data_IF_196920509986
#
_entry.id   IF_196920509986
#
_cell.length_a   1.000
_cell.length_b   1.000
_cell.length_c   1.000
_cell.angle_alpha   90.00
_cell.angle_beta   90.00
_cell.angle_gamma   90.00
#
_symmetry.space_group_name_H-M   'P 1'
#
loop_
_entity.id
_entity.type
_entity.pdbx_description
1 polymer ?
#
# COMPACT_ATOMS: atom_id res chain seq x y z
N UNK A 1 -22.54 -1.91 -15.04
CA UNK A 1 -20.75 -1.55 -15.94
C UNK A 1 -19.56 -3.57 -15.51
N UNK A 2 -19.64 -3.81 -16.38
CA UNK A 2 -18.73 -5.35 -16.86
C UNK A 2 -18.40 -4.96 -15.20
N UNK A 3 -17.89 -6.22 -14.49
CA UNK A 3 -17.09 -6.16 -13.46
C UNK A 3 -16.05 -6.55 -14.24
N UNK A 4 -14.48 -6.22 -14.43
CA UNK A 4 -13.28 -6.95 -15.12
C UNK A 4 -13.28 -8.04 -13.92
N UNK A 5 -12.50 -8.92 -14.95
CA UNK A 5 -12.80 -10.48 -14.66
C UNK A 5 -11.34 -10.32 -13.56
N UNK A 6 -11.81 -11.04 -12.41
CA UNK A 6 -10.82 -11.21 -11.47
C UNK A 6 -9.72 -12.29 -11.88
N UNK A 7 -8.47 -10.94 -12.00
CA UNK A 7 -7.27 -12.14 -12.43
C UNK A 7 -7.72 -13.34 -11.89
N UNK A 8 -6.92 -14.16 -12.57
CA UNK A 8 -6.83 -15.42 -12.40
C UNK A 8 -5.53 -15.45 -10.98
N UNK A 9 -6.04 -16.66 -10.01
CA UNK A 9 -4.97 -16.04 -8.89
C UNK A 9 -3.66 -16.84 -9.23
N UNK A 10 -3.08 -15.50 -9.36
CA UNK A 10 -1.66 -15.10 -9.36
C UNK A 10 -0.87 -15.73 -8.41
N UNK A 11 0.07 -16.30 -8.13
CA UNK A 11 1.00 -16.23 -7.06
C UNK A 11 1.48 -14.90 -6.80
N UNK A 12 1.36 -13.85 -6.54
CA UNK A 12 1.13 -12.85 -6.85
C UNK A 12 0.79 -11.90 -5.94
N UNK A 13 1.32 -11.19 -5.19
CA UNK A 13 1.36 -9.86 -3.88
C UNK A 13 1.39 -8.49 -4.42
N UNK A 14 0.30 -7.90 -4.24
CA UNK A 14 0.16 -5.94 -4.47
C UNK A 14 0.15 -5.75 -3.09
N UNK A 15 0.77 -4.65 -2.90
CA UNK A 15 1.10 -3.99 -2.15
C UNK A 15 0.70 -2.29 -2.49
N UNK A 16 -0.25 -1.58 -2.02
CA UNK A 16 -0.36 -0.27 -2.61
C UNK A 16 -0.60 0.72 -1.35
N UNK A 17 0.34 1.70 -1.66
CA UNK A 17 0.04 3.07 -0.66
C UNK A 17 -0.13 4.07 -1.76
N UNK A 18 -1.05 4.93 -0.63
CA UNK A 18 -1.97 5.93 -1.75
C UNK A 18 -1.74 6.97 -0.58
N UNK A 19 -1.32 8.43 -1.02
CA UNK A 19 -1.76 10.04 -0.31
C UNK A 19 -2.26 10.83 -0.88
N UNK A 20 -3.23 11.35 -0.51
CA UNK A 20 -3.52 12.11 0.68
C UNK A 20 -4.85 10.54 1.15
N UNK A 21 -4.80 10.09 2.43
CA UNK A 21 -6.19 9.33 2.50
C UNK A 21 -7.08 9.49 2.01
N UNK A 22 -7.83 10.75 2.08
CA UNK A 22 -9.37 11.55 0.99
C UNK A 22 -8.66 12.37 0.32
N UNK A 23 -9.51 12.58 -1.04
CA UNK A 23 -9.29 13.57 -2.16
C UNK A 23 -8.33 12.78 -3.14
N UNK A 24 -8.59 13.44 -4.15
CA UNK A 24 -7.25 13.32 -5.38
C UNK A 24 -5.64 12.25 -4.79
N UNK A 25 -5.44 11.08 -5.14
CA UNK A 25 -4.08 10.25 -4.97
C UNK A 25 -3.34 11.87 -5.85
N UNK A 26 -1.90 11.71 -4.83
CA UNK A 26 -1.01 12.87 -4.79
C UNK A 26 0.04 12.15 -5.37
N UNK A 27 0.21 11.03 -4.51
CA UNK A 27 1.92 9.82 -4.33
C UNK A 27 1.00 8.84 -3.95
N UNK A 28 1.38 8.40 -5.53
CA UNK A 28 1.05 5.89 -4.91
C UNK A 28 2.30 5.49 -5.29
N UNK A 29 2.34 4.31 -4.53
CA UNK A 29 3.63 3.39 -4.76
C UNK A 29 2.77 2.35 -4.85
N UNK A 30 3.23 1.45 -5.67
CA UNK A 30 2.39 0.06 -5.94
C UNK A 30 3.98 -0.84 -6.34
N UNK A 31 3.29 -2.16 -5.15
CA UNK A 31 4.33 -3.45 -5.46
C UNK A 31 4.03 -4.31 -5.56
N UNK A 32 4.28 -4.98 -6.74
CA UNK A 32 3.51 -6.09 -7.39
C UNK A 32 5.01 -7.11 -7.62
N UNK A 33 4.77 -8.41 -6.74
CA UNK A 33 5.23 -9.11 -7.11
C UNK A 33 5.17 -10.59 -6.63
N UNK A 34 6.04 -11.66 -6.91
CA UNK A 34 5.95 -13.05 -5.89
C UNK A 34 7.06 -13.03 -4.87
N UNK A 35 6.36 -14.18 -3.85
CA UNK A 35 7.31 -14.16 -2.86
C UNK A 35 8.09 -15.62 -3.49
N UNK A 36 9.26 -14.90 -2.65
CA UNK A 36 10.88 -15.39 -2.62
C UNK A 36 11.39 -14.91 -4.36
N UNK A 37 10.69 -14.22 -4.90
CA UNK A 37 11.63 -12.99 -6.16
C UNK A 37 11.33 -11.79 -5.62
N UNK A 38 12.28 -10.95 -7.19
CA UNK A 38 12.42 -9.71 -6.84
C UNK A 38 10.73 -9.16 -7.04
N UNK A 39 10.31 -8.31 -6.72
CA UNK A 39 8.97 -7.49 -7.20
C UNK A 39 9.43 -6.15 -8.06
N UNK A 40 8.67 -6.12 -9.16
CA UNK A 40 8.31 -4.64 -9.40
C UNK A 40 7.78 -3.37 -8.53
N UNK A 41 8.65 -2.14 -8.47
CA UNK A 41 7.62 -1.22 -7.87
C UNK A 41 7.59 0.03 -8.56
N UNK A 42 6.58 0.68 -8.56
CA UNK A 42 6.14 1.74 -8.88
C UNK A 42 5.20 2.87 -8.38
N UNK A 43 6.38 4.26 -8.84
CA UNK A 43 6.12 5.37 -7.76
C UNK A 43 4.86 5.84 -9.07
N UNK A 44 3.93 6.68 -8.61
CA UNK A 44 3.50 7.34 -9.40
C UNK A 44 3.04 9.29 -8.56
N UNK A 45 3.96 10.24 -8.81
CA UNK A 45 3.47 11.30 -8.17
C UNK A 45 2.56 12.23 -9.15
N UNK A 46 1.54 12.98 -8.86
CA UNK A 46 0.65 14.00 -9.53
C UNK A 46 0.93 15.11 -8.62
N UNK A 47 2.02 15.89 -9.66
CA UNK A 47 2.53 17.39 -9.08
C UNK A 47 1.79 18.38 -9.58
N UNK A 48 0.88 17.89 -10.62
CA UNK A 48 0.01 19.10 -10.93
C UNK A 48 -1.01 18.24 -11.69
N UNK A 49 -2.58 18.97 -11.72
CA UNK A 49 -3.52 18.15 -12.82
C UNK A 49 -3.27 17.35 -13.86
N UNK A 50 -2.37 17.87 -14.64
CA UNK A 50 -2.02 17.70 -16.23
C UNK A 50 -0.26 17.00 -16.24
N UNK A 51 0.46 16.67 -15.08
CA UNK A 51 1.23 16.66 -14.91
C UNK A 51 1.26 15.24 -13.23
N UNK A 52 2.13 13.80 -14.23
CA UNK A 52 2.05 12.69 -13.66
C UNK A 52 3.21 12.52 -13.87
N UNK A 53 4.21 11.66 -13.04
CA UNK A 53 5.69 11.08 -12.84
C UNK A 53 5.45 10.08 -12.78
N UNK A 54 6.15 9.28 -13.06
CA UNK A 54 5.96 7.50 -13.15
C UNK A 54 8.00 7.16 -12.87
N UNK A 55 8.20 6.69 -11.42
CA UNK A 55 9.08 6.20 -11.90
C UNK A 55 9.27 4.49 -11.31
N UNK A 56 9.99 3.66 -11.93
CA UNK A 56 9.63 2.68 -11.77
C UNK A 56 11.12 1.74 -11.53
N UNK A 57 10.98 0.32 -10.75
CA UNK A 57 12.50 -0.24 -10.18
C UNK A 57 12.18 -1.59 -9.83
N UNK A 58 13.41 -2.39 -9.45
CA UNK A 58 13.16 -3.75 -9.27
C UNK A 58 13.45 -3.60 -7.64
N UNK A 59 12.43 -4.54 -6.69
CA UNK A 59 13.26 -4.80 -5.28
C UNK A 59 13.77 -6.10 -5.21
N UNK A 60 14.95 -6.37 -4.87
CA UNK A 60 15.60 -8.10 -4.35
C UNK A 60 14.62 -8.79 -3.27
N UNK A 61 15.12 -9.75 -3.76
CA UNK A 61 13.96 -10.95 -2.78
C UNK A 61 14.16 -10.80 -1.27
N UNK A 62 15.22 -9.97 -0.80
CA UNK A 62 15.56 -10.36 0.57
C UNK A 62 14.40 -8.93 0.92
N UNK A 63 14.48 -7.97 0.60
CA UNK A 63 13.23 -6.16 0.86
C UNK A 63 12.26 -6.62 0.67
N UNK A 64 12.17 -7.71 -0.64
CA UNK A 64 10.79 -7.92 -0.69
C UNK A 64 10.08 -8.81 0.27
N UNK A 65 10.82 -10.13 1.44
CA UNK A 65 10.40 -10.80 2.37
C UNK A 65 9.94 -10.15 3.71
N UNK A 66 11.32 -8.75 3.82
CA UNK A 66 11.15 -8.28 4.81
C UNK A 66 9.75 -7.39 4.92
N UNK A 67 9.58 -6.49 3.30
CA UNK A 67 8.32 -5.74 3.35
C UNK A 67 6.92 -6.88 3.26
N UNK A 68 7.19 -7.98 3.07
CA UNK A 68 5.79 -8.94 3.85
C UNK A 68 5.81 -9.30 4.78
N UNK A 69 7.24 -9.16 5.53
CA UNK A 69 6.99 -9.53 7.21
C UNK A 69 5.93 -8.38 7.62
N UNK A 70 6.91 -6.77 7.59
CA UNK A 70 6.22 -5.75 8.41
C UNK A 70 4.68 -5.83 7.52
N UNK A 71 4.20 -6.46 6.93
CA UNK A 71 2.83 -5.76 6.30
C UNK A 71 1.77 -7.24 7.19
N UNK A 72 2.99 -8.09 7.28
CA UNK A 72 1.64 -9.21 8.21
C UNK A 72 1.40 -9.04 9.39
N UNK A 73 2.36 -7.84 10.15
CA UNK A 73 2.63 -7.58 11.30
C UNK A 73 0.90 -6.24 11.48
N UNK A 74 0.39 -5.51 10.52
CA UNK A 74 -0.98 -5.01 10.22
C UNK A 74 -2.14 -5.81 9.94
N UNK A 75 -2.00 -7.61 10.10
CA UNK A 75 -3.39 -8.01 9.86
C UNK A 75 -3.84 -7.92 11.09
N UNK A 76 -4.88 -7.67 10.99
CA UNK A 76 -6.03 -7.64 11.88
C UNK A 76 -6.27 -5.79 12.82
N UNK A 77 -5.39 -5.62 11.89
CA UNK A 77 -5.79 -3.53 12.35
C UNK A 77 -6.80 -3.36 12.18
N UNK A 78 -7.39 -2.45 12.68
CA UNK A 78 -8.81 -1.72 11.80
C UNK A 78 -8.71 -1.22 10.85
N UNK A 79 -9.95 -1.21 10.22
CA UNK A 79 -10.08 -0.53 8.94
C UNK A 79 -11.29 0.33 9.26
N UNK A 80 -11.10 1.69 8.40
CA UNK A 80 -12.48 2.25 8.69
C UNK A 80 -12.59 3.22 7.36
N UNK A 81 -13.68 2.89 5.91
CA UNK A 81 -13.89 3.38 5.21
C UNK A 81 -13.83 4.93 4.70
N UNK A 82 -14.12 5.99 5.73
CA UNK A 82 -13.84 7.61 5.48
C UNK A 82 -13.52 8.02 6.78
N UNK A 83 -12.54 7.77 7.60
CA UNK A 83 -11.99 7.99 8.70
C UNK A 83 -10.40 7.61 8.47
N UNK A 84 -9.54 8.60 8.53
CA UNK A 84 -7.77 8.26 8.65
C UNK A 84 -7.90 7.80 10.01
N UNK A 85 -8.26 6.83 10.82
CA UNK A 85 -8.17 6.63 12.34
C UNK A 85 -6.49 6.40 12.58
N UNK A 86 -5.24 6.23 11.55
CA UNK A 86 -4.25 6.03 12.17
C UNK A 86 -3.73 7.45 11.82
N UNK A 87 -4.00 8.62 11.60
CA UNK A 87 -4.28 10.11 11.57
C UNK A 87 -2.74 9.89 11.05
N UNK A 88 -2.37 9.21 9.42
CA UNK A 88 -1.01 9.49 9.19
C UNK A 88 -1.17 9.73 7.31
N UNK A 89 -2.89 10.38 6.74
CA UNK A 89 -3.12 10.85 6.00
C UNK A 89 -2.54 10.09 4.94
N UNK A 90 -2.29 8.53 4.87
CA UNK A 90 -2.22 7.01 4.40
C UNK A 90 -3.07 6.43 3.90
N UNK A 91 -3.52 6.15 2.97
CA UNK A 91 -4.23 4.72 2.42
C UNK A 91 -3.06 3.62 1.87
N UNK A 92 -3.40 2.53 2.72
CA UNK A 92 -2.98 1.37 2.53
C UNK A 92 -3.76 -0.05 1.89
N UNK A 93 -3.09 -0.74 1.15
CA UNK A 93 -3.83 -1.80 0.43
C UNK A 93 -3.10 -2.92 0.41
N UNK A 94 -3.38 -4.32 0.75
CA UNK A 94 -2.34 -5.24 0.54
C UNK A 94 -3.42 -6.06 0.08
N UNK A 95 -2.98 -7.09 -0.53
CA UNK A 95 -3.30 -8.04 -1.39
C UNK A 95 -2.56 -9.13 -1.44
N UNK A 96 -2.30 -9.65 -0.40
CA UNK A 96 -1.30 -10.66 -0.35
C UNK A 96 -1.61 -12.23 -0.56
N UNK A 97 -0.99 -13.60 -0.74
CA UNK A 97 -1.32 -14.86 -0.14
C UNK A 97 -1.98 -15.45 1.05
N UNK A 98 -1.91 -14.50 2.13
CA UNK A 98 -2.20 -14.83 3.22
C UNK A 98 -2.75 -13.58 3.88
N UNK A 99 -3.20 -12.31 3.76
CA UNK A 99 -3.75 -10.87 3.79
C UNK A 99 -4.18 -10.60 2.80
N UNK A 100 -5.24 -9.87 2.89
CA UNK A 100 -6.28 -9.31 2.16
C UNK A 100 -6.71 -8.37 3.16
N UNK A 101 -6.29 -7.33 2.94
CA UNK A 101 -6.59 -6.03 3.59
C UNK A 101 -6.01 -4.49 3.43
N UNK A 102 -7.42 -3.41 3.38
CA UNK A 102 -7.31 -2.26 3.06
C UNK A 102 -7.67 -1.47 4.59
N UNK A 103 -6.64 -0.23 4.60
CA UNK A 103 -7.37 0.59 5.74
C UNK A 103 -8.07 1.42 5.69
N UNK A 104 -8.44 1.64 4.10
CA UNK A 104 -9.98 2.37 3.71
C UNK A 104 -11.04 1.02 3.44
N UNK A 105 -10.95 -0.15 4.06
CA UNK A 105 -12.17 -0.86 3.97
C UNK A 105 -13.00 -1.45 5.19
N UNK A 106 -14.36 -1.48 4.58
CA UNK A 106 -15.59 -1.31 5.35
C UNK A 106 -15.77 -2.54 6.01
N UNK A 107 -14.96 -2.29 7.44
CA UNK A 107 -15.68 -3.62 7.80
C UNK A 107 -16.71 -3.61 8.90
N UNK A 108 -17.29 -4.60 8.62
CA UNK A 108 -18.91 -5.30 8.95
C UNK A 108 -19.59 -3.94 10.40
N UNK A 109 -18.74 -3.62 11.24
CA UNK A 109 -19.13 -2.97 12.46
C UNK A 109 -18.58 -1.67 12.45
N UNK A 110 -19.70 -0.42 12.12
CA UNK A 110 -19.38 0.53 11.99
C UNK A 110 -19.07 1.42 13.37
N UNK A 111 -18.92 1.19 14.47
CA UNK A 111 -19.51 1.71 15.67
C UNK A 111 -18.12 0.87 16.39
N UNK A 112 -17.43 0.41 16.01
CA UNK A 112 -15.97 -0.31 16.72
C UNK A 112 -14.84 0.21 16.99
N UNK A 113 -14.14 1.18 16.35
CA UNK A 113 -13.16 2.07 16.52
C UNK A 113 -13.50 3.48 17.31
N UNK A 114 -13.50 3.49 18.58
CA UNK A 114 -13.41 4.35 19.20
C UNK A 114 -12.25 5.37 19.62
N UNK A 115 -11.14 4.29 19.80
CA UNK A 115 -9.85 4.69 19.99
C UNK A 115 -8.86 3.64 19.60
N UNK A 116 -7.97 4.22 18.68
CA UNK A 116 -7.10 3.05 18.36
C UNK A 116 -5.87 3.87 19.36
N UNK A 117 -5.02 2.42 19.55
CA UNK A 117 -3.91 2.57 20.49
C UNK A 117 -2.72 3.16 20.08
N UNK A 118 -2.33 4.15 20.50
CA UNK A 118 -1.08 5.14 19.72
C UNK A 118 0.02 4.17 19.74
N UNK A 119 0.56 3.11 20.20
CA UNK A 119 1.25 1.88 19.53
C UNK A 119 0.85 1.76 18.66
N UNK A 120 -0.30 1.26 18.03
CA UNK A 120 -0.85 0.51 16.85
C UNK A 120 -0.57 1.80 15.71
N UNK A 121 -1.19 3.26 16.10
CA UNK A 121 -0.52 4.38 15.12
C UNK A 121 0.61 4.58 14.79
N UNK A 122 2.02 4.34 15.56
CA UNK A 122 2.87 4.69 15.28
C UNK A 122 3.64 3.71 14.60
N UNK A 123 3.01 1.77 14.42
CA UNK A 123 3.39 0.47 13.90
C UNK A 123 2.91 0.96 12.61
N UNK A 124 1.85 1.50 12.84
CA UNK A 124 1.10 1.77 10.69
C UNK A 124 2.04 2.66 10.20
N UNK A 125 2.61 4.02 11.36
CA UNK A 125 3.72 4.63 10.47
C UNK A 125 4.54 4.26 10.16
N UNK A 126 5.13 3.74 10.91
CA UNK A 126 6.30 3.06 10.58
C UNK A 126 6.48 2.29 8.98
N UNK A 127 5.60 1.24 8.94
CA UNK A 127 5.30 0.28 8.10
C UNK A 127 4.94 0.94 6.78
N UNK A 128 4.20 2.02 7.18
CA UNK A 128 3.65 2.96 5.71
C UNK A 128 5.07 3.66 5.28
N UNK A 129 5.97 4.57 6.38
CA UNK A 129 7.34 4.97 6.50
C UNK A 129 8.18 4.03 5.87
N UNK A 130 8.47 2.73 5.68
CA UNK A 130 9.05 1.86 5.23
C UNK A 130 8.80 0.98 3.59
N UNK A 131 7.48 1.16 3.26
CA UNK A 131 7.17 1.20 2.02
C UNK A 131 7.66 2.39 1.15
N UNK A 132 7.35 3.85 1.93
CA UNK A 132 8.00 5.19 0.73
C UNK A 132 9.67 5.08 0.62
N UNK A 133 9.75 4.45 2.11
CA UNK A 133 11.83 4.12 1.87
C UNK A 133 12.36 3.70 0.47
N UNK A 134 11.24 1.75 1.19
CA UNK A 134 11.75 1.14 -0.18
C UNK A 134 11.38 1.59 -1.53
N UNK A 135 10.52 2.38 -1.99
CA UNK A 135 9.96 3.27 -3.31
C UNK A 135 11.13 3.95 -3.45
N UNK A 136 11.57 5.51 -2.74
CA UNK A 136 12.78 6.17 -2.76
C UNK A 136 14.32 5.66 -3.31
N UNK A 137 14.16 3.78 -2.37
CA UNK A 137 15.32 3.76 -2.62
C UNK A 137 15.57 2.47 -4.00
N UNK A 138 14.55 2.28 -4.29
CA UNK A 138 14.52 1.14 -5.75
C UNK A 138 13.64 2.48 -7.24
N UNK A 139 12.71 2.94 -6.98
CA UNK A 139 11.64 3.36 -8.08
C UNK A 139 13.35 4.68 -8.57
N UNK A 140 13.68 4.27 -8.75
CA UNK A 140 14.93 5.67 -9.60
C UNK A 140 14.71 5.83 -10.86
N UNK A 141 13.99 4.75 -11.74
CA UNK A 141 14.00 4.58 -12.86
C UNK A 141 12.87 5.65 -13.59
N UNK A 142 12.93 6.71 -14.62
CA UNK A 142 11.82 6.85 -15.17
C UNK A 142 10.89 6.16 -16.07
N UNK A 143 9.58 6.06 -15.71
CA UNK A 143 9.23 4.85 -16.35
C UNK A 143 8.36 5.84 -18.02
N UNK A 144 8.68 5.02 -19.26
CA UNK A 144 8.37 5.69 -20.45
C UNK A 144 6.56 5.27 -20.07
N UNK A 145 5.52 6.93 -20.68
CA UNK A 145 4.52 7.27 -20.95
C UNK A 145 4.10 6.52 -22.05
#
# INVERSE_FOLDING_TARGET
MPRAVAAPPSNEFEIRLTKPFSGPPKHTIEVIGSPNRSASIRTTTNTSPTQTTHKTGDVPADDVQELLRLVSELRGFPSHPSKDIYEKDVKVDFNTFEIQWGNEEEESSPDSVKEIAGEQKEDFGRIAESIEALARTFAKKDAAV
#
